data_IF_671910759834
#
_entry.id   IF_671910759834
#
_cell.length_a   1.000
_cell.length_b   1.000
_cell.length_c   1.000
_cell.angle_alpha   90.00
_cell.angle_beta   90.00
_cell.angle_gamma   90.00
#
_symmetry.space_group_name_H-M   'P 1'
#
loop_
_entity.id
_entity.type
_entity.pdbx_description
1 polymer ?
#
# COMPACT_ATOMS: atom_id res chain seq x y z
N UNK A 1 -4.14 -20.33 -9.02
CA UNK A 1 -3.12 -19.90 -9.82
C UNK A 1 -3.74 -19.09 -10.54
N UNK A 2 -3.08 -17.58 -10.44
CA UNK A 2 -4.11 -16.33 -10.57
C UNK A 2 -5.44 -15.68 -10.48
N UNK A 3 -5.52 -14.86 -10.17
CA UNK A 3 -7.39 -14.25 -10.50
C UNK A 3 -7.28 -13.60 -11.75
N UNK A 4 -8.38 -13.19 -12.09
CA UNK A 4 -8.61 -12.19 -13.25
C UNK A 4 -7.76 -11.86 -14.09
N UNK A 5 -7.41 -12.60 -14.52
CA UNK A 5 -6.02 -12.45 -15.67
C UNK A 5 -4.96 -11.81 -15.53
N UNK A 6 -4.56 -11.94 -14.04
CA UNK A 6 -3.34 -11.71 -13.35
C UNK A 6 -2.55 -12.63 -13.41
N UNK A 7 -1.26 -12.88 -13.28
CA UNK A 7 -0.21 -14.17 -12.69
C UNK A 7 -0.15 -14.77 -11.21
N UNK A 8 0.28 -15.20 -10.70
CA UNK A 8 0.49 -15.47 -8.90
C UNK A 8 1.14 -14.24 -8.51
N UNK A 9 0.29 -13.24 -7.85
CA UNK A 9 1.00 -12.09 -7.07
C UNK A 9 1.14 -10.90 -7.74
N UNK A 10 0.37 -10.87 -9.58
CA UNK A 10 0.63 -9.52 -10.08
C UNK A 10 -0.41 -8.89 -9.90
N UNK A 11 -1.33 -9.10 -8.84
CA UNK A 11 -2.86 -8.48 -9.15
C UNK A 11 -1.87 -7.03 -8.41
N UNK A 12 -2.88 -6.02 -8.61
CA UNK A 12 -2.08 -4.63 -8.05
C UNK A 12 -2.71 -3.95 -6.68
N UNK A 13 -1.87 -3.08 -6.38
CA UNK A 13 -3.07 -1.95 -5.28
C UNK A 13 -1.70 -1.02 -5.38
N UNK A 14 -2.75 0.20 -5.06
CA UNK A 14 -2.22 1.16 -4.49
C UNK A 14 -1.79 1.26 -3.01
N UNK A 15 -0.45 0.78 -2.59
CA UNK A 15 -0.55 0.08 -1.31
C UNK A 15 0.89 2.37 -0.96
N UNK A 16 -0.66 2.34 0.67
CA UNK A 16 -0.40 3.97 1.08
C UNK A 16 0.47 3.38 2.31
N UNK A 17 1.65 4.12 3.76
CA UNK A 17 2.05 3.78 4.42
C UNK A 17 1.00 4.74 5.27
N UNK A 18 0.32 4.32 6.64
CA UNK A 18 -0.13 4.86 7.62
C UNK A 18 0.03 6.21 8.14
N UNK A 19 1.60 6.23 7.86
CA UNK A 19 1.72 7.72 8.23
C UNK A 19 1.62 8.99 7.50
N UNK A 20 1.47 8.61 6.16
CA UNK A 20 1.23 9.49 5.37
C UNK A 20 -0.20 9.66 4.96
N UNK A 21 -1.13 8.69 5.30
CA UNK A 21 -2.41 8.77 5.28
C UNK A 21 -2.56 9.92 7.10
N UNK A 22 -1.81 9.92 7.84
CA UNK A 22 -2.34 10.93 8.74
C UNK A 22 -1.66 11.58 8.45
N UNK A 23 -0.26 12.32 7.87
CA UNK A 23 -0.14 13.46 6.88
C UNK A 23 -1.62 14.51 6.70
N UNK A 24 -2.25 13.24 5.76
CA UNK A 24 -2.92 13.72 4.84
C UNK A 24 -4.51 14.43 5.67
N UNK A 25 -4.83 13.77 6.71
CA UNK A 25 -5.86 13.87 7.73
C UNK A 25 -5.11 15.10 8.51
N UNK A 26 -4.04 15.36 8.80
CA UNK A 26 -3.13 16.39 9.78
C UNK A 26 -3.11 18.00 8.81
N UNK A 27 -3.19 17.43 7.73
CA UNK A 27 -3.21 18.75 6.58
C UNK A 27 -5.00 19.30 6.64
N UNK A 28 -5.74 18.35 6.09
CA UNK A 28 -7.09 18.91 6.59
C UNK A 28 -7.54 19.31 7.28
N UNK A 29 -7.41 18.69 8.24
CA UNK A 29 -7.48 19.50 9.85
C UNK A 29 -7.16 21.25 9.76
N UNK A 30 -6.32 21.75 9.28
CA UNK A 30 -5.15 22.60 9.75
C UNK A 30 -5.51 23.26 8.08
N UNK A 31 -6.18 23.15 7.24
CA UNK A 31 -6.69 24.24 5.56
C UNK A 31 -7.65 23.75 5.78
N UNK A 32 -8.79 23.64 6.21
CA UNK A 32 -10.30 24.12 6.35
C UNK A 32 -11.03 23.41 4.81
N UNK A 33 -10.18 22.78 3.45
CA UNK A 33 -10.43 22.47 2.66
C UNK A 33 -11.87 21.05 2.59
N UNK A 34 -12.51 21.25 2.02
CA UNK A 34 -13.64 20.33 2.28
C UNK A 34 -14.43 19.25 0.73
N UNK A 35 -14.57 18.03 0.77
CA UNK A 35 -15.13 17.43 -0.16
C UNK A 35 -14.68 15.80 -0.04
N UNK A 36 -14.56 14.83 -0.58
CA UNK A 36 -14.72 13.73 -0.94
C UNK A 36 -13.06 13.53 -2.03
N UNK A 37 -11.64 13.04 -0.92
CA UNK A 37 -10.62 13.02 -2.06
C UNK A 37 -10.15 11.46 -1.66
N UNK A 38 -9.97 10.80 -2.92
CA UNK A 38 -8.87 9.67 -2.46
C UNK A 38 -7.66 9.77 -2.02
N UNK A 39 -7.03 8.60 -0.76
CA UNK A 39 -6.00 8.72 -0.58
C UNK A 39 -5.17 7.49 -0.55
N UNK A 40 -4.25 7.92 -1.74
CA UNK A 40 -3.09 6.57 -2.20
C UNK A 40 -1.98 7.73 -2.94
N UNK A 41 -1.18 6.83 -3.03
CA UNK A 41 0.22 7.21 -3.65
C UNK A 41 -0.10 7.89 -5.19
N UNK A 42 -1.38 7.03 -5.74
CA UNK A 42 -1.31 7.43 -7.34
C UNK A 42 -0.78 6.25 -7.87
N UNK A 43 0.40 5.14 -7.58
CA UNK A 43 1.20 4.75 -8.12
C UNK A 43 0.53 3.16 -7.75
N UNK A 44 0.45 2.14 -8.26
CA UNK A 44 -0.16 0.52 -8.17
C UNK A 44 1.21 0.13 -8.68
N UNK A 45 1.36 -0.85 -7.56
CA UNK A 45 2.54 -1.69 -7.26
C UNK A 45 1.80 -3.57 -7.23
N UNK A 46 2.80 -4.42 -7.72
CA UNK A 46 2.01 -5.75 -7.09
C UNK A 46 2.29 -6.34 -5.92
N UNK A 47 1.84 -7.30 -5.32
CA UNK A 47 1.77 -8.27 -4.29
C UNK A 47 2.83 -9.05 -4.10
N UNK A 48 3.60 -8.83 -5.44
CA UNK A 48 4.72 -9.59 -5.69
C UNK A 48 5.79 -8.15 -5.10
N UNK A 49 5.80 -7.08 -5.09
CA UNK A 49 6.82 -6.15 -4.88
C UNK A 49 6.39 -5.73 -3.63
N UNK A 50 5.62 -5.76 -2.84
CA UNK A 50 5.50 -5.99 -1.33
C UNK A 50 6.41 -7.07 -1.13
N UNK A 51 6.36 -8.52 -1.62
CA UNK A 51 6.59 -9.61 -0.81
C UNK A 51 8.47 -9.04 -1.47
N UNK A 52 8.37 -8.80 -2.26
CA UNK A 52 9.96 -8.97 -2.54
C UNK A 52 10.66 -7.50 -1.55
N UNK A 53 10.07 -6.52 -1.50
CA UNK A 53 10.28 -5.58 0.03
C UNK A 53 10.57 -6.27 1.04
N UNK A 54 9.73 -6.96 1.69
CA UNK A 54 10.17 -7.77 2.62
C UNK A 54 11.48 -8.76 2.90
N UNK A 55 10.94 -9.53 1.69
CA UNK A 55 12.23 -10.49 2.06
C UNK A 55 13.85 -9.53 1.43
N UNK A 56 13.65 -8.13 0.83
CA UNK A 56 15.41 -7.51 0.69
C UNK A 56 15.11 -7.29 2.01
N UNK A 57 14.87 -6.78 2.95
CA UNK A 57 14.77 -5.95 4.21
C UNK A 57 15.19 -7.32 5.07
N UNK A 58 14.66 -8.42 5.49
CA UNK A 58 15.25 -9.62 6.05
C UNK A 58 16.44 -10.30 5.07
N UNK A 59 16.95 -9.91 3.70
CA UNK A 59 18.26 -10.73 3.40
C UNK A 59 17.77 -12.23 2.75
N UNK A 60 16.56 -12.73 3.42
CA UNK A 60 16.56 -14.14 3.36
C UNK A 60 15.06 -14.08 2.80
N UNK A 61 14.79 -14.89 2.07
CA UNK A 61 13.15 -15.37 1.80
C UNK A 61 12.99 -16.09 0.46
N UNK A 62 11.86 -16.71 0.21
CA UNK A 62 11.67 -17.06 -1.02
C UNK A 62 9.40 -16.80 -1.10
N UNK A 63 9.09 -16.37 -2.18
CA UNK A 63 7.94 -16.59 -2.57
C UNK A 63 7.22 -18.03 -2.62
N UNK A 64 5.94 -18.48 -1.92
CA UNK A 64 5.55 -19.94 -2.24
C UNK A 64 4.21 -19.09 -2.25
N UNK A 65 3.42 -19.48 -3.64
CA UNK A 65 2.51 -19.04 -4.04
C UNK A 65 1.16 -20.29 -3.93
N UNK A 66 -0.06 -19.91 -3.38
CA UNK A 66 -1.42 -20.73 -2.96
C UNK A 66 -2.12 -20.68 -3.86
N UNK A 67 -3.31 -21.20 -4.30
CA UNK A 67 -4.22 -21.45 -4.85
C UNK A 67 -5.38 -20.15 -4.61
N UNK A 68 -5.65 -19.12 -5.44
CA UNK A 68 -6.61 -18.36 -5.35
C UNK A 68 -7.74 -18.35 -4.35
N UNK A 69 -8.00 -17.94 -2.97
CA UNK A 69 -9.14 -18.85 -2.87
C UNK A 69 -10.83 -18.26 -2.97
N UNK A 70 -11.24 -19.48 -3.37
CA UNK A 70 -12.58 -19.49 -4.50
C UNK A 70 -13.66 -18.61 -4.03
N UNK A 71 -13.85 -18.48 -2.66
CA UNK A 71 -14.66 -17.46 -2.25
C UNK A 71 -14.48 -16.29 -2.14
N UNK A 72 -13.44 -15.41 -2.95
CA UNK A 72 -12.97 -14.07 -2.87
C UNK A 72 -13.23 -14.25 -4.71
N UNK A 73 -13.81 -15.07 -5.39
CA UNK A 73 -13.82 -15.03 -6.58
C UNK A 73 -15.14 -13.79 -6.87
N UNK A 74 -14.93 -12.89 -7.88
CA UNK A 74 -15.80 -11.97 -7.95
C UNK A 74 -16.32 -11.07 -6.79
N UNK A 75 -15.84 -10.95 -5.62
CA UNK A 75 -15.61 -9.70 -4.80
C UNK A 75 -14.28 -9.39 -4.74
N UNK A 76 -13.07 -9.54 -5.16
CA UNK A 76 -11.61 -9.43 -5.19
C UNK A 76 -11.73 -8.13 -6.47
N UNK A 77 -11.20 -6.86 -5.81
CA UNK A 77 -10.80 -6.03 -6.68
C UNK A 77 -9.09 -6.67 -6.75
N UNK A 78 -9.25 -6.81 -8.62
CA UNK A 78 -7.59 -7.03 -9.01
C UNK A 78 -6.64 -6.28 -9.25
N UNK A 79 -7.09 -4.69 -9.10
CA UNK A 79 -6.74 -3.66 -9.57
C UNK A 79 -6.83 -2.48 -8.80
N UNK A 80 -6.27 -1.79 -8.11
CA UNK A 80 -6.58 -0.31 -7.54
C UNK A 80 -5.48 0.63 -7.66
N UNK A 81 -5.55 2.04 -8.37
CA UNK A 81 -4.80 3.19 -8.74
C UNK A 81 -5.69 4.42 -7.92
N UNK A 82 -4.87 5.22 -6.92
CA UNK A 82 -5.72 6.22 -7.03
C UNK A 82 -5.30 7.56 -7.83
N UNK A 83 -6.83 7.71 -8.18
CA UNK A 83 -6.74 9.42 -8.55
C UNK A 83 -6.45 10.06 -7.86
N UNK A 84 -5.58 10.96 -7.34
CA UNK A 84 -5.08 12.03 -6.33
C UNK A 84 -4.91 13.45 -7.10
N UNK A 85 -5.40 13.85 -8.18
CA UNK A 85 -5.53 15.13 -8.85
C UNK A 85 -6.15 15.93 -7.70
N UNK A 86 -7.58 15.37 -7.44
CA UNK A 86 -7.86 16.89 -6.93
C UNK A 86 -7.28 16.55 -5.27
N UNK A 87 -6.87 15.67 -4.86
CA UNK A 87 -6.05 16.08 -3.46
C UNK A 87 -4.70 17.12 -3.74
N UNK A 88 -3.77 16.97 -4.68
CA UNK A 88 -2.89 17.65 -5.40
C UNK A 88 -3.80 19.11 -5.78
N UNK A 89 -4.33 18.69 -6.05
CA UNK A 89 -4.96 20.49 -6.84
C UNK A 89 -5.70 21.02 -5.39
N UNK A 90 -5.62 20.28 -4.47
CA UNK A 90 -6.87 21.31 -3.13
C UNK A 90 -5.57 21.79 -2.24
N UNK A 91 -4.43 20.98 -2.77
CA UNK A 91 -3.16 21.95 -2.28
C UNK A 91 -1.75 20.78 -0.97
N UNK A 92 -2.53 19.42 -1.15
CA UNK A 92 -1.43 18.75 -0.53
C UNK A 92 0.02 18.75 -1.50
N UNK A 93 1.09 18.46 -1.34
CA UNK A 93 2.24 18.79 -1.82
C UNK A 93 3.31 17.92 -0.95
N UNK A 94 2.65 17.45 -0.18
CA UNK A 94 3.89 16.24 0.37
C UNK A 94 3.80 14.67 -0.13
N UNK A 95 5.40 14.35 -0.68
CA UNK A 95 5.25 13.31 -1.36
C UNK A 95 4.92 11.50 -0.51
N UNK A 96 4.48 10.81 -0.85
CA UNK A 96 4.09 9.37 -0.25
C UNK A 96 4.97 8.49 -0.47
N UNK A 97 5.36 7.29 0.72
CA UNK A 97 6.46 6.64 0.56
C UNK A 97 6.43 6.10 -0.48
N UNK A 98 7.30 5.09 -1.01
CA UNK A 98 6.80 4.07 -2.44
C UNK A 98 6.71 2.69 -0.82
N UNK A 99 6.45 1.59 -1.71
CA UNK A 99 6.02 0.17 -1.31
C UNK A 99 7.68 -0.22 -0.46
N UNK A 100 8.71 0.16 -0.98
CA UNK A 100 10.06 -0.49 -0.26
C UNK A 100 10.45 0.61 0.62
N UNK A 101 9.94 2.02 0.66
CA UNK A 101 10.33 2.74 1.45
C UNK A 101 9.22 2.65 3.12
N UNK A 102 7.89 2.14 2.59
CA UNK A 102 6.84 2.15 3.77
C UNK A 102 6.44 0.53 4.49
N UNK A 103 7.55 -0.56 3.98
CA UNK A 103 7.35 -1.43 4.05
C UNK A 103 8.52 -2.07 4.85
N UNK A 104 9.95 -0.96 4.66
CA UNK A 104 11.50 -0.86 5.09
C UNK A 104 10.79 -0.07 6.69
N UNK A 105 10.22 1.13 6.69
CA UNK A 105 9.67 1.79 7.92
C UNK A 105 8.93 0.61 8.85
N UNK A 106 8.02 0.11 8.60
CA UNK A 106 6.95 -0.89 9.07
C UNK A 106 7.76 -1.71 9.78
N UNK A 107 8.62 -2.28 9.11
CA UNK A 107 9.55 -3.65 9.42
C UNK A 107 10.40 -3.45 10.73
N UNK A 108 11.33 -2.32 10.44
CA UNK A 108 12.00 -1.41 11.34
C UNK A 108 11.04 -1.30 13.04
N UNK A 109 9.99 -0.96 12.64
CA UNK A 109 8.90 -0.66 13.46
C UNK A 109 8.74 -2.03 14.43
N UNK A 110 8.11 -2.99 13.62
CA UNK A 110 8.34 -4.04 14.31
C UNK A 110 9.19 -4.80 14.53
N UNK A 111 10.29 -4.59 13.99
CA UNK A 111 11.53 -5.15 14.60
C UNK A 111 11.78 -4.86 16.21
N UNK A 112 11.44 -3.46 16.54
CA UNK A 112 11.79 -2.23 17.73
C UNK A 112 10.56 -2.80 18.80
N UNK A 113 9.64 -3.33 18.51
CA UNK A 113 7.96 -3.57 18.94
C UNK A 113 8.66 -4.42 20.10
N UNK A 114 8.25 -3.97 21.43
CA UNK A 114 8.51 -4.82 22.53
C UNK A 114 7.59 -5.84 22.45
N UNK A 115 8.25 -7.00 22.86
CA UNK A 115 7.68 -8.14 23.24
C UNK A 115 6.80 -7.96 24.29
N UNK A 116 5.54 -8.35 24.34
CA UNK A 116 4.59 -8.16 25.79
C UNK A 116 5.11 -9.66 26.57
N UNK A 117 6.15 -10.12 26.74
CA UNK A 117 6.50 -11.11 27.54
C UNK A 117 5.32 -11.18 28.94
#
# INVERSE_FOLDING_TARGET
MGSDGYEDGEQKRDFIHVDDVVKVNLWFMKNKVSGIFNVGTGVSQSFNDVANAVINWNKKGKIEYIPFPEELIGSYQSYTQANIDRLRNAGYKDEFLTVEEGVSSYLNSLHNWPSND
#
